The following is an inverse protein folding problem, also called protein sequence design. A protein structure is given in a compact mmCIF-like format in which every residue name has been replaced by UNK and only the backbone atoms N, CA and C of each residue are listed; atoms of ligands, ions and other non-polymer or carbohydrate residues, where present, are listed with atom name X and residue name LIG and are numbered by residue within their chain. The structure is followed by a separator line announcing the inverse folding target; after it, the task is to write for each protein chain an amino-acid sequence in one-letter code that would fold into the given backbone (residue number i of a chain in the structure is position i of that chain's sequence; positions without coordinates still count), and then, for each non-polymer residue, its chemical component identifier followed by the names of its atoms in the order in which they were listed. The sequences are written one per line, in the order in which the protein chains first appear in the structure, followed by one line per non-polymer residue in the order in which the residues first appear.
data_IF_095986566544
#
_entry.id   IF_095986566544
#
_cell.length_a   1.000
_cell.length_b   1.000
_cell.length_c   1.000
_cell.angle_alpha   90.00
_cell.angle_beta   90.00
_cell.angle_gamma   90.00
#
_symmetry.space_group_name_H-M   'P 1'
#
loop_
_entity.id
_entity.type
_entity.pdbx_description
1 polymer ?
#
# COMPACT_ATOMS: atom_id res chain seq x y z
N UNK A 1 -4.87 -4.09 46.46
CA UNK A 1 -6.81 -3.64 46.31
C UNK A 1 -6.74 -3.65 44.62
N UNK A 2 -7.14 -4.32 44.20
CA UNK A 2 -7.70 -4.47 42.67
C UNK A 2 -8.60 -3.89 42.29
N UNK A 3 -8.68 -3.13 41.20
CA UNK A 3 -9.43 -2.48 40.60
C UNK A 3 -10.78 -3.00 39.84
N UNK A 4 -11.57 -4.16 40.35
CA UNK A 4 -12.06 -4.92 39.55
C UNK A 4 -13.48 -5.52 40.25
N UNK A 5 -13.63 -4.74 41.16
CA UNK A 5 -15.13 -4.99 41.82
C UNK A 5 -16.23 -4.04 41.50
N UNK A 6 -16.37 -3.27 40.90
CA UNK A 6 -17.72 -2.17 40.86
C UNK A 6 -18.28 -2.79 39.42
N UNK A 7 -17.97 -4.15 38.82
CA UNK A 7 -18.86 -3.91 37.19
C UNK A 7 -19.72 -5.47 37.38
N UNK A 8 -19.45 -6.23 38.46
CA UNK A 8 -20.15 -7.32 39.06
C UNK A 8 -21.90 -6.95 39.27
N UNK A 9 -22.62 -6.57 38.49
CA UNK A 9 -23.83 -5.93 39.47
C UNK A 9 -23.99 -5.31 38.24
N UNK A 10 -24.25 -4.70 37.66
CA UNK A 10 -24.46 -3.41 36.93
C UNK A 10 -25.80 -3.95 35.15
N UNK A 11 -27.08 -3.77 35.17
CA UNK A 11 -27.88 -3.68 33.81
C UNK A 11 -26.42 -3.54 33.10
N UNK A 12 -27.55 -4.05 31.31
CA UNK A 12 -27.11 -3.57 30.53
C UNK A 12 -27.16 -1.76 30.25
N UNK A 13 -27.90 -1.63 30.54
CA UNK A 13 -28.45 0.40 30.43
C UNK A 13 -27.44 0.94 31.54
N UNK A 14 -27.17 0.36 32.71
CA UNK A 14 -26.63 1.08 33.64
C UNK A 14 -25.30 1.17 33.44
N UNK A 15 -24.39 -0.10 32.78
CA UNK A 15 -23.11 -0.41 32.14
C UNK A 15 -23.16 0.87 30.90
N UNK A 16 -23.88 1.06 30.09
CA UNK A 16 -24.17 2.27 28.71
C UNK A 16 -23.91 3.60 29.48
N UNK A 17 -24.93 3.59 30.82
CA UNK A 17 -24.86 5.26 31.23
C UNK A 17 -23.17 5.53 31.85
N UNK A 18 -22.67 4.60 32.48
CA UNK A 18 -21.57 4.82 33.51
C UNK A 18 -20.36 4.43 31.94
N UNK A 19 -20.57 4.12 30.99
CA UNK A 19 -19.58 4.91 29.56
C UNK A 19 -19.39 5.72 29.24
N UNK A 20 -20.30 6.75 28.71
CA UNK A 20 -21.22 7.48 28.61
C UNK A 20 -20.29 8.78 29.67
N UNK A 21 -20.28 8.25 30.83
CA UNK A 21 -19.87 9.48 31.56
C UNK A 21 -18.32 9.34 31.82
N UNK A 22 -17.61 8.22 32.25
CA UNK A 22 -16.51 7.87 32.03
C UNK A 22 -15.16 7.59 31.10
N UNK A 23 -16.25 6.37 30.43
CA UNK A 23 -15.33 5.87 29.52
C UNK A 23 -14.42 6.09 28.45
N UNK A 24 -15.66 7.71 27.78
CA UNK A 24 -14.69 8.31 26.70
C UNK A 24 -13.44 9.10 27.38
N UNK A 25 -13.38 9.66 28.55
CA UNK A 25 -12.40 10.21 29.10
C UNK A 25 -11.02 8.92 29.61
N UNK A 26 -11.46 7.61 29.62
CA UNK A 26 -10.64 6.63 30.09
C UNK A 26 -9.85 6.13 28.77
N UNK A 27 -10.63 6.57 27.53
CA UNK A 27 -10.09 5.70 26.48
C UNK A 27 -10.67 4.17 26.16
N UNK A 28 -11.39 3.21 26.98
CA UNK A 28 -11.94 2.46 26.80
C UNK A 28 -12.84 1.91 25.71
N UNK A 29 -11.85 2.13 24.56
CA UNK A 29 -12.34 1.70 23.05
C UNK A 29 -13.06 0.41 23.25
N UNK A 30 -14.15 -0.22 23.68
CA UNK A 30 -14.83 -1.53 23.23
C UNK A 30 -15.66 -1.60 22.61
N UNK A 31 -16.23 -0.61 21.91
CA UNK A 31 -16.68 -0.88 20.74
C UNK A 31 -16.52 -0.28 19.68
N UNK A 32 -16.70 -0.39 18.18
CA UNK A 32 -16.61 0.17 16.56
C UNK A 32 -17.34 1.57 16.80
N UNK A 33 -18.33 2.12 17.42
CA UNK A 33 -18.91 3.12 17.92
C UNK A 33 -17.99 3.99 18.49
N UNK A 34 -17.85 3.85 19.72
CA UNK A 34 -16.63 4.73 20.44
C UNK A 34 -15.10 4.84 20.01
N UNK A 35 -14.77 3.89 18.77
CA UNK A 35 -13.63 4.37 18.20
C UNK A 35 -14.19 5.47 17.18
N UNK A 36 -15.35 5.33 16.40
CA UNK A 36 -15.49 6.19 15.78
C UNK A 36 -16.51 7.56 15.76
N UNK A 37 -16.57 7.98 17.19
CA UNK A 37 -16.97 8.91 18.10
C UNK A 37 -15.88 9.32 18.69
N UNK A 38 -14.68 8.95 19.33
CA UNK A 38 -13.06 8.88 19.08
C UNK A 38 -12.23 10.09 18.13
N UNK A 39 -12.26 8.83 17.11
CA UNK A 39 -12.00 9.57 15.88
C UNK A 39 -12.27 10.89 15.62
N UNK A 40 -14.16 10.90 15.65
CA UNK A 40 -14.73 11.93 15.09
C UNK A 40 -14.30 12.93 16.12
N UNK A 41 -13.71 13.29 17.21
CA UNK A 41 -13.66 13.93 18.14
C UNK A 41 -11.99 14.57 17.76
N UNK A 42 -11.40 14.08 17.75
CA UNK A 42 -10.00 13.79 16.90
C UNK A 42 -9.96 15.34 16.35
N UNK A 43 -10.90 14.49 14.90
CA UNK A 43 -11.11 15.20 13.83
C UNK A 43 -11.62 16.94 13.94
N UNK A 44 -12.51 16.81 14.59
CA UNK A 44 -12.96 18.14 15.26
C UNK A 44 -12.00 18.74 15.93
N UNK A 45 -10.96 18.19 16.52
CA UNK A 45 -10.25 19.21 16.88
C UNK A 45 -8.84 19.19 16.39
N UNK A 46 -8.65 18.62 15.89
CA UNK A 46 -6.67 18.55 15.30
C UNK A 46 -7.09 18.32 13.13
N UNK A 47 -8.33 18.50 13.19
CA UNK A 47 -8.89 18.39 11.60
C UNK A 47 -8.59 16.98 10.96
N UNK A 48 -9.34 16.94 9.71
CA UNK A 48 -9.53 15.68 9.07
C UNK A 48 -8.83 15.03 8.68
N UNK A 49 -9.07 13.47 9.17
CA UNK A 49 -8.10 13.08 8.72
C UNK A 49 -7.80 12.89 7.40
N UNK A 50 -7.09 12.49 6.31
CA UNK A 50 -6.18 12.12 5.28
C UNK A 50 -7.27 10.78 4.42
N UNK A 51 -8.09 11.06 3.20
CA UNK A 51 -9.03 9.50 3.06
C UNK A 51 -8.18 8.52 2.97
N UNK A 52 -6.84 9.11 2.16
CA UNK A 52 -5.77 8.06 2.10
C UNK A 52 -4.67 7.75 3.34
N UNK A 53 -5.10 7.53 4.45
CA UNK A 53 -4.52 7.18 5.51
C UNK A 53 -4.17 5.71 6.26
N UNK A 54 -3.15 5.33 5.33
CA UNK A 54 -2.49 3.74 5.78
C UNK A 54 -1.58 4.12 7.41
N UNK A 55 -2.61 3.61 8.33
CA UNK A 55 -2.04 3.30 9.78
C UNK A 55 -0.79 2.55 9.62
N UNK A 56 -0.85 1.55 8.84
CA UNK A 56 0.29 0.55 8.70
C UNK A 56 1.27 1.00 7.92
N UNK A 57 1.15 1.58 7.12
CA UNK A 57 2.35 2.49 6.10
C UNK A 57 3.06 3.40 6.79
N UNK A 58 1.81 4.69 7.79
CA UNK A 58 2.77 5.59 8.78
C UNK A 58 3.33 4.82 10.07
N UNK A 59 3.25 4.12 10.57
CA UNK A 59 4.14 3.21 11.56
C UNK A 59 5.34 2.65 10.61
N UNK A 60 5.11 2.07 9.41
CA UNK A 60 6.03 1.47 8.44
C UNK A 60 7.56 2.22 8.26
N UNK A 61 6.71 3.87 8.26
CA UNK A 61 7.72 4.95 8.22
C UNK A 61 9.01 5.32 8.94
N UNK A 62 8.27 4.79 10.15
CA UNK A 62 8.74 5.60 11.33
C UNK A 62 9.10 4.79 12.65
N UNK A 63 10.10 4.23 12.92
CA UNK A 63 11.00 3.50 14.05
C UNK A 63 10.31 4.15 15.36
N UNK A 64 9.87 4.88 15.53
CA UNK A 64 9.71 5.64 16.92
C UNK A 64 8.21 5.33 17.44
N UNK A 65 7.29 4.80 16.21
CA UNK A 65 6.16 4.30 16.46
C UNK A 65 5.98 2.84 16.78
N UNK A 66 6.82 1.55 16.53
CA UNK A 66 7.00 0.69 16.56
C UNK A 66 6.29 -0.18 17.72
N UNK A 67 6.06 1.04 18.98
CA UNK A 67 4.89 0.62 19.90
C UNK A 67 3.72 0.71 19.98
N UNK A 68 3.26 1.40 18.94
CA UNK A 68 1.63 1.37 18.04
C UNK A 68 0.99 0.22 17.71
N UNK A 69 -0.08 -0.70 18.10
CA UNK A 69 -0.26 -2.10 17.81
C UNK A 69 -1.51 -1.61 16.72
N UNK A 70 -2.61 -0.38 16.91
CA UNK A 70 -3.44 -0.28 16.74
C UNK A 70 -3.89 1.18 15.67
N UNK A 71 -5.18 1.06 14.93
CA UNK A 71 -5.16 2.15 13.85
C UNK A 71 -5.80 3.40 14.48
N UNK A 72 -6.63 2.99 15.63
CA UNK A 72 -6.71 4.44 16.18
C UNK A 72 -5.86 5.53 17.22
N UNK A 73 -4.27 4.39 17.22
CA UNK A 73 -3.32 4.87 18.13
C UNK A 73 -2.56 5.69 16.93
N UNK A 74 -2.08 5.11 16.04
CA UNK A 74 -1.93 5.35 14.73
C UNK A 74 -2.37 6.67 14.30
N UNK A 75 -3.86 7.22 14.66
CA UNK A 75 -4.79 8.15 13.27
C UNK A 75 -4.64 9.53 14.90
N UNK A 76 -4.92 8.77 15.87
CA UNK A 76 -4.46 10.13 17.31
C UNK A 76 -3.37 10.42 17.06
N UNK A 77 -2.06 9.77 16.93
CA UNK A 77 -0.73 10.01 17.25
C UNK A 77 -0.16 10.91 15.88
N UNK A 78 -1.08 10.99 14.29
CA UNK A 78 -0.27 10.92 13.58
C UNK A 78 -1.37 12.90 13.44
N UNK A 79 -2.49 12.73 13.77
CA UNK A 79 -3.24 14.12 14.07
C UNK A 79 -2.62 14.90 15.46
N UNK A 80 -2.77 14.17 16.19
CA UNK A 80 -2.01 14.96 17.43
C UNK A 80 -0.85 15.43 17.25
N UNK A 81 0.29 15.01 16.41
CA UNK A 81 1.63 15.06 16.58
C UNK A 81 2.59 15.05 15.13
N UNK A 82 1.91 13.89 14.04
CA UNK A 82 2.50 13.70 12.67
C UNK A 82 2.04 14.11 11.84
N UNK A 83 1.22 14.97 11.60
CA UNK A 83 0.85 16.40 10.72
C UNK A 83 1.51 17.35 10.68
N UNK A 84 1.92 17.96 11.99
CA UNK A 84 2.39 19.16 12.44
C UNK A 84 4.13 19.12 11.85
N UNK A 85 4.23 17.47 11.93
CA UNK A 85 6.11 17.16 12.18
C UNK A 85 6.32 16.81 10.73
N UNK A 86 5.14 17.21 9.84
CA UNK A 86 5.60 16.68 8.22
C UNK A 86 5.45 15.27 8.10
N UNK A 87 5.07 14.46 8.60
CA UNK A 87 5.17 12.93 8.70
C UNK A 87 4.22 12.92 7.59
N UNK A 88 4.48 11.63 6.82
CA UNK A 88 3.45 11.03 5.52
C UNK A 88 2.48 9.79 5.74
N UNK A 89 1.28 10.45 5.98
CA UNK A 89 0.03 9.73 6.16
C UNK A 89 0.11 8.01 5.65
N UNK A 90 1.07 7.80 5.00
CA UNK A 90 1.06 6.57 3.88
C UNK A 90 2.23 6.01 3.67
N UNK A 91 2.79 4.61 3.04
CA UNK A 91 3.89 4.09 3.05
C UNK A 91 4.03 4.86 2.10
N UNK A 92 6.14 5.06 2.40
CA UNK A 92 6.62 5.41 1.41
C UNK A 92 7.84 4.35 1.03
N UNK A 93 7.93 4.45 -0.26
CA UNK A 93 8.57 3.70 -1.35
C UNK A 93 10.40 3.84 -1.39
N UNK A 94 10.64 3.83 -1.12
CA UNK A 94 12.28 3.77 -0.96
C UNK A 94 12.75 3.24 -2.32
N UNK A 95 12.33 1.80 -2.88
CA UNK A 95 12.51 1.48 -3.78
C UNK A 95 12.63 2.11 -5.28
N UNK A 96 10.69 2.81 -5.29
CA UNK A 96 10.45 3.55 -6.71
C UNK A 96 10.74 4.80 -6.60
N UNK A 97 10.92 5.71 -5.08
CA UNK A 97 11.58 6.70 -5.18
C UNK A 97 13.18 6.56 -5.63
N UNK A 98 13.62 6.01 -5.52
CA UNK A 98 15.20 5.44 -5.48
C UNK A 98 15.31 5.14 -6.87
N UNK A 99 14.41 4.70 -7.70
CA UNK A 99 14.38 4.05 -9.08
C UNK A 99 14.07 5.57 -10.15
N UNK A 100 13.26 6.10 -9.35
CA UNK A 100 12.46 7.59 -10.54
C UNK A 100 13.55 8.66 -9.83
N UNK A 101 14.57 8.93 -9.20
CA UNK A 101 14.94 10.36 -8.82
C UNK A 101 16.29 10.00 -8.61
N UNK A 102 17.03 9.16 -7.75
CA UNK A 102 18.43 8.62 -7.15
C UNK A 102 18.87 7.56 -7.86
N UNK A 103 18.76 7.21 -9.51
CA UNK A 103 19.49 6.32 -9.99
C UNK A 103 20.54 6.09 -9.53
N UNK A 104 21.45 5.10 -9.41
CA UNK A 104 22.96 4.67 -9.23
C UNK A 104 23.84 5.72 -7.76
N UNK A 105 22.48 6.35 -6.81
CA UNK A 105 23.13 7.10 -5.74
C UNK A 105 23.08 6.42 -4.47
N UNK A 106 24.20 6.06 -3.46
CA UNK A 106 24.05 5.44 -2.84
C UNK A 106 23.32 6.54 -1.35
N UNK A 107 21.91 5.93 -1.08
CA UNK A 107 21.49 6.87 -0.11
C UNK A 107 20.78 5.71 1.07
N UNK A 108 20.33 5.81 1.90
CA UNK A 108 19.40 5.14 2.98
C UNK A 108 18.21 5.45 2.92
N UNK A 109 17.35 4.83 3.04
CA UNK A 109 15.93 4.95 3.13
C UNK A 109 15.71 5.60 3.81
N UNK A 110 16.19 5.94 5.14
CA UNK A 110 15.65 7.23 5.84
C UNK A 110 16.58 8.72 5.25
N UNK A 111 17.47 8.80 4.57
CA UNK A 111 17.53 9.66 3.75
C UNK A 111 16.68 10.29 2.62
N UNK A 112 16.78 9.06 1.80
CA UNK A 112 15.27 9.15 0.60
C UNK A 112 14.07 9.57 0.82
N UNK A 113 13.66 9.35 2.54
CA UNK A 113 12.29 9.64 3.03
C UNK A 113 12.46 11.03 3.70
N UNK A 114 13.66 11.41 4.21
CA UNK A 114 14.04 12.82 4.69
C UNK A 114 13.76 13.49 3.57
N UNK A 115 14.61 13.47 2.27
CA UNK A 115 14.35 13.70 1.36
C UNK A 115 13.08 14.22 0.39
N UNK A 116 12.19 12.93 1.25
CA UNK A 116 10.60 13.63 0.46
C UNK A 116 10.17 14.55 0.92
N UNK A 117 10.30 14.53 2.07
CA UNK A 117 9.56 15.18 2.85
C UNK A 117 9.93 16.33 3.12
N UNK A 118 10.92 16.68 2.95
CA UNK A 118 11.62 17.66 2.97
C UNK A 118 11.87 19.01 1.42
N UNK A 119 11.88 18.31 0.50
CA UNK A 119 11.96 18.47 -1.12
C UNK A 119 11.01 17.92 -2.31
N UNK A 120 11.24 16.50 -2.09
CA UNK A 120 10.06 15.69 -3.09
C UNK A 120 8.98 16.21 -3.52
N UNK A 121 7.80 15.88 -1.80
CA UNK A 121 6.98 16.30 -1.52
C UNK A 121 5.88 17.82 -2.17
N UNK A 122 6.92 18.32 -2.06
CA UNK A 122 6.55 19.81 -2.73
C UNK A 122 6.74 19.88 -3.77
N UNK A 123 7.73 19.58 -4.62
CA UNK A 123 8.23 19.01 -5.94
C UNK A 123 7.48 18.54 -7.01
N UNK A 124 6.10 17.69 -6.38
CA UNK A 124 5.21 16.99 -6.86
C UNK A 124 5.86 15.23 -7.00
N UNK A 125 6.72 15.22 -6.30
CA UNK A 125 7.66 14.06 -6.74
C UNK A 125 6.66 12.67 -6.51
N UNK A 126 6.67 11.35 -7.07
CA UNK A 126 5.71 10.70 -6.83
C UNK A 126 6.41 9.29 -5.53
N UNK A 127 6.10 8.98 -4.87
CA UNK A 127 6.57 8.24 -3.73
C UNK A 127 6.08 6.87 -3.26
N UNK A 128 4.94 6.51 -4.35
CA UNK A 128 4.19 5.19 -3.92
C UNK A 128 3.87 4.86 -5.70
N UNK A 129 3.44 3.48 -5.85
CA UNK A 129 2.94 3.10 -7.05
C UNK A 129 1.60 3.18 -7.49
N UNK A 130 0.74 3.61 -6.53
CA UNK A 130 -0.40 4.23 -6.63
C UNK A 130 -0.48 5.57 -7.25
N UNK A 131 0.45 6.54 -6.48
CA UNK A 131 0.58 8.24 -7.12
C UNK A 131 1.38 7.90 -8.82
N UNK A 132 2.52 6.77 -8.99
CA UNK A 132 3.32 6.41 -10.24
C UNK A 132 1.87 5.99 -11.19
N UNK A 133 0.77 4.96 -11.17
CA UNK A 133 0.13 4.33 -11.66
C UNK A 133 -1.14 5.69 -11.70
N UNK A 134 -1.82 6.50 -10.95
CA UNK A 134 -2.25 7.73 -11.25
C UNK A 134 -1.66 8.96 -12.16
N UNK A 135 -0.46 8.64 -12.32
CA UNK A 135 0.19 9.80 -13.22
C UNK A 135 0.08 9.35 -14.48
N UNK A 136 0.15 7.95 -14.55
CA UNK A 136 -0.03 7.30 -16.29
C UNK A 136 -1.44 6.74 -16.48
N UNK A 137 -2.69 7.49 -15.36
CA UNK A 137 -3.74 7.44 -16.01
C UNK A 137 -3.95 5.91 -15.62
N UNK A 138 -3.30 4.88 -14.85
CA UNK A 138 -3.82 3.78 -14.24
C UNK A 138 -4.58 4.21 -12.99
N UNK A 139 -5.79 2.92 -13.12
CA UNK A 139 -6.09 3.32 -11.54
C UNK A 139 -5.58 2.46 -10.06
N UNK A 140 -5.01 1.32 -10.72
CA UNK A 140 -4.13 1.02 -9.90
C UNK A 140 -2.68 0.01 -10.12
N UNK A 141 -1.69 0.43 -9.07
CA UNK A 141 -0.32 0.51 -9.08
C UNK A 141 0.39 -1.01 -8.73
N UNK A 142 -0.57 -2.19 -8.34
CA UNK A 142 0.31 -2.73 -7.12
C UNK A 142 0.80 -4.16 -7.72
N UNK A 143 0.62 -3.99 -9.16
CA UNK A 143 1.48 -5.29 -9.86
C UNK A 143 2.91 -4.42 -10.33
N UNK A 144 2.95 -3.17 -10.11
CA UNK A 144 4.23 -2.31 -10.66
C UNK A 144 5.39 -2.79 -9.32
N UNK A 145 4.68 -3.49 -8.58
CA UNK A 145 5.79 -4.19 -6.76
C UNK A 145 6.73 -5.18 -7.50
N UNK A 146 6.04 -6.08 -8.43
CA UNK A 146 6.87 -7.11 -9.07
C UNK A 146 7.40 -6.78 -10.58
N UNK A 147 7.43 -5.74 -11.24
CA UNK A 147 8.01 -5.44 -12.08
C UNK A 147 9.73 -4.52 -11.53
N UNK A 148 10.42 -5.93 -11.91
CA UNK A 148 11.95 -5.65 -11.88
C UNK A 148 12.89 -4.87 -12.71
N UNK A 149 13.15 -3.94 -12.38
CA UNK A 149 13.89 -2.98 -13.77
C UNK A 149 15.05 -3.03 -14.40
N UNK A 150 15.74 -4.25 -13.86
CA UNK A 150 16.88 -4.76 -14.47
C UNK A 150 16.54 -6.26 -15.24
N UNK A 151 15.68 -6.86 -14.61
CA UNK A 151 15.12 -8.33 -14.98
C UNK A 151 14.45 -7.74 -16.57
N UNK A 152 13.11 -6.50 -16.48
CA UNK A 152 12.56 -6.00 -17.53
C UNK A 152 13.07 -5.68 -18.64
N UNK A 153 14.64 -4.90 -18.25
CA UNK A 153 15.51 -4.16 -19.23
C UNK A 153 15.91 -5.70 -20.18
N UNK A 154 16.63 -6.78 -19.73
CA UNK A 154 17.22 -8.10 -19.99
C UNK A 154 16.32 -8.89 -20.61
N UNK A 155 14.89 -9.32 -20.31
CA UNK A 155 14.12 -9.93 -20.79
C UNK A 155 13.02 -9.06 -22.13
N UNK A 156 12.79 -7.68 -22.04
CA UNK A 156 12.10 -6.91 -23.14
C UNK A 156 13.42 -6.35 -24.05
N UNK A 157 14.45 -6.14 -23.79
CA UNK A 157 15.26 -5.57 -24.36
C UNK A 157 14.97 -5.09 -25.96
N UNK A 158 14.56 -6.43 -26.07
CA UNK A 158 14.65 -6.49 -28.28
C UNK A 158 13.87 -5.63 -28.96
N UNK A 159 12.28 -5.46 -27.59
CA UNK A 159 11.46 -3.78 -28.31
C UNK A 159 11.35 -2.93 -27.45
N UNK A 160 11.87 -2.54 -26.14
CA UNK A 160 11.73 -1.68 -25.28
C UNK A 160 13.15 -0.44 -25.62
N UNK A 161 14.10 -1.69 -25.95
CA UNK A 161 15.52 -1.37 -25.65
C UNK A 161 16.32 -0.52 -24.13
N UNK A 162 16.91 0.12 -23.54
CA UNK A 162 17.26 0.37 -22.32
C UNK A 162 16.00 1.40 -21.77
N UNK A 163 15.57 0.99 -20.79
CA UNK A 163 14.79 2.30 -19.89
C UNK A 163 15.27 2.21 -18.37
N UNK A 164 15.38 3.27 -18.10
CA UNK A 164 16.36 4.34 -16.96
C UNK A 164 15.02 3.49 -15.67
N UNK A 165 14.51 3.88 -15.77
CA UNK A 165 13.76 4.05 -14.18
C UNK A 165 12.09 3.25 -14.38
N UNK A 166 11.49 3.17 -13.25
CA UNK A 166 10.35 2.43 -13.41
C UNK A 166 8.88 2.80 -14.10
N UNK A 167 8.91 4.39 -14.38
CA UNK A 167 7.97 4.87 -14.85
C UNK A 167 8.43 5.00 -16.64
N UNK A 168 9.77 5.00 -16.81
CA UNK A 168 9.89 4.05 -18.38
C UNK A 168 9.74 3.11 -19.02
N UNK A 169 9.22 2.09 -17.63
CA UNK A 169 9.00 0.92 -17.88
C UNK A 169 7.98 0.80 -18.01
N UNK A 170 6.68 1.28 -17.40
CA UNK A 170 5.59 1.55 -17.12
C UNK A 170 5.09 1.94 -18.41
N UNK A 171 5.50 3.03 -18.38
CA UNK A 171 5.00 4.03 -20.25
C UNK A 171 5.60 2.87 -21.10
N UNK A 172 6.70 1.76 -21.05
CA UNK A 172 6.85 0.70 -22.55
C UNK A 172 5.68 -0.10 -22.15
N UNK A 173 5.46 -0.69 -20.84
CA UNK A 173 4.17 -1.73 -20.70
C UNK A 173 2.70 -1.17 -21.26
N UNK A 174 2.33 0.33 -21.49
CA UNK A 174 1.19 0.64 -21.83
C UNK A 174 1.40 1.03 -23.30
N UNK A 175 2.39 1.25 -23.99
CA UNK A 175 2.89 1.42 -25.22
C UNK A 175 2.68 -0.13 -26.03
N UNK A 176 3.45 -1.01 -25.82
CA UNK A 176 3.24 -2.65 -26.39
C UNK A 176 3.57 -3.58 -25.13
N UNK A 177 4.13 -3.46 -23.97
CA UNK A 177 3.80 -4.30 -23.80
C UNK A 177 2.64 -5.41 -23.52
N UNK A 178 1.64 -5.10 -22.93
CA UNK A 178 0.81 -5.46 -22.93
C UNK A 178 0.22 -6.23 -23.76
N UNK A 179 0.45 -5.78 -25.34
CA UNK A 179 -0.37 -6.66 -26.39
C UNK A 179 1.17 -7.71 -26.26
N UNK A 180 2.18 -7.73 -26.16
CA UNK A 180 3.37 -8.46 -26.30
C UNK A 180 3.62 -9.52 -24.63
N UNK A 181 2.14 -9.72 -23.64
CA UNK A 181 2.42 -10.09 -22.64
C UNK A 181 4.05 -10.07 -21.82
N UNK A 182 4.64 -8.92 -22.25
CA UNK A 182 5.47 -8.76 -21.66
C UNK A 182 6.33 -9.40 -20.15
N UNK A 183 7.13 -10.06 -19.99
CA UNK A 183 7.94 -10.50 -18.44
C UNK A 183 8.08 -9.17 -17.82
N UNK A 184 7.30 -9.09 -16.68
CA UNK A 184 7.61 -7.92 -15.52
C UNK A 184 8.62 -8.49 -14.36
N UNK A 185 9.28 -9.61 -14.78
CA UNK A 185 10.64 -10.32 -13.77
C UNK A 185 10.63 -11.71 -14.03
N UNK A 186 11.78 -12.21 -13.93
CA UNK A 186 11.85 -13.63 -14.27
C UNK A 186 10.68 -14.49 -13.75
N UNK A 187 10.63 -14.46 -12.07
CA UNK A 187 9.57 -14.89 -11.76
C UNK A 187 8.38 -14.81 -11.36
N UNK A 188 7.77 -13.38 -12.98
CA UNK A 188 6.58 -13.17 -13.01
C UNK A 188 6.36 -13.13 -14.68
N UNK A 189 6.64 -13.85 -15.61
CA UNK A 189 6.44 -14.36 -17.03
C UNK A 189 5.17 -14.92 -16.59
N UNK A 190 4.30 -14.58 -17.87
CA UNK A 190 3.46 -14.91 -17.95
C UNK A 190 2.76 -15.69 -19.14
N UNK A 191 1.71 -17.01 -18.53
CA UNK A 191 1.53 -18.00 -19.82
C UNK A 191 0.28 -18.02 -20.15
N UNK A 192 -0.83 -17.51 -21.06
CA UNK A 192 -1.93 -17.50 -21.34
C UNK A 192 -3.16 -18.50 -21.51
N UNK A 193 -1.78 -19.94 -21.81
CA UNK A 193 -2.69 -21.22 -21.87
C UNK A 193 -2.90 -21.89 -20.31
N UNK A 194 -1.57 -21.91 -19.62
CA UNK A 194 -1.42 -21.86 -18.35
C UNK A 194 -2.52 -21.73 -17.61
N UNK A 195 -2.93 -20.25 -17.76
CA UNK A 195 -3.42 -19.39 -17.17
C UNK A 195 -5.14 -19.06 -17.11
N UNK A 196 -5.21 -19.71 -18.69
CA UNK A 196 -6.58 -19.71 -19.09
C UNK A 196 -7.72 -21.60 -18.42
N UNK A 197 -6.17 -22.45 -18.20
CA UNK A 197 -6.41 -23.96 -18.03
C UNK A 197 -7.01 -23.58 -16.14
N UNK A 198 -6.32 -23.02 -15.86
CA UNK A 198 -5.90 -23.03 -14.23
C UNK A 198 -7.38 -21.63 -13.21
N UNK A 199 -7.56 -21.19 -14.55
CA UNK A 199 -8.75 -20.15 -14.32
C UNK A 199 -9.80 -20.47 -15.08
N UNK A 200 -10.71 -21.58 -14.79
CA UNK A 200 -12.07 -21.69 -16.13
C UNK A 200 -12.72 -20.23 -16.27
N UNK A 201 -13.18 -19.45 -15.22
CA UNK A 201 -13.67 -18.64 -15.35
C UNK A 201 -13.03 -17.24 -16.06
N UNK A 202 -12.55 -17.65 -16.52
CA UNK A 202 -11.40 -15.86 -16.92
C UNK A 202 -11.23 -16.73 -18.97
N UNK A 203 -11.87 -17.80 -19.00
CA UNK A 203 -11.12 -18.72 -20.24
C UNK A 203 -11.58 -18.56 -21.84
N UNK A 204 -12.93 -17.73 -21.42
CA UNK A 204 -13.66 -16.91 -22.70
C UNK A 204 -12.65 -15.24 -23.26
N UNK A 205 -11.42 -14.70 -22.22
CA UNK A 205 -11.22 -13.94 -22.74
C UNK A 205 -9.86 -13.88 -23.58
N UNK A 206 -9.11 -12.89 -24.61
CA UNK A 206 -8.34 -13.39 -25.31
C UNK A 206 -6.61 -13.33 -24.41
N UNK A 207 -6.07 -13.58 -24.89
CA UNK A 207 -4.25 -13.21 -24.35
C UNK A 207 -4.11 -12.01 -23.65
N UNK A 208 -4.70 -11.45 -24.11
CA UNK A 208 -4.26 -9.79 -23.79
C UNK A 208 -4.96 -9.16 -22.57
N UNK A 209 -6.39 -9.63 -22.82
CA UNK A 209 -6.97 -9.44 -21.51
C UNK A 209 -7.03 -10.59 -20.39
N UNK A 210 -6.52 -11.71 -20.52
CA UNK A 210 -6.09 -12.50 -18.99
C UNK A 210 -4.98 -11.78 -18.69
N UNK A 211 -3.64 -11.58 -19.18
CA UNK A 211 -2.53 -11.01 -18.86
C UNK A 211 -3.06 -9.58 -17.96
N UNK A 212 -3.80 -8.63 -18.26
CA UNK A 212 -4.43 -7.76 -17.54
C UNK A 212 -4.92 -8.08 -16.58
N UNK A 213 -5.94 -8.70 -16.57
CA UNK A 213 -6.50 -9.56 -15.07
C UNK A 213 -5.41 -9.98 -14.45
N UNK A 214 -4.49 -11.07 -14.53
CA UNK A 214 -3.54 -11.74 -13.72
C UNK A 214 -2.63 -10.02 -13.35
N UNK A 215 -2.03 -9.11 -13.88
CA UNK A 215 -1.70 -8.25 -13.56
C UNK A 215 -2.41 -7.53 -12.51
N UNK A 216 -3.68 -6.94 -12.61
CA UNK A 216 -4.18 -5.61 -12.12
C UNK A 216 -5.26 -6.44 -10.90
N UNK A 217 -4.83 -7.60 -10.82
CA UNK A 217 -6.50 -8.58 -9.93
C UNK A 217 -5.56 -10.05 -9.83
N UNK A 218 -4.93 -10.64 -10.48
CA UNK A 218 -4.67 -12.18 -10.47
C UNK A 218 -3.52 -11.59 -9.63
N UNK A 219 -2.31 -11.27 -9.52
CA UNK A 219 -1.26 -10.45 -8.50
C UNK A 219 -1.27 -10.62 -7.21
N UNK A 220 -2.66 -9.64 -7.28
CA UNK A 220 -2.98 -9.12 -5.55
C UNK A 220 -3.91 -10.26 -5.00
N UNK A 221 -4.57 -10.76 -5.98
CA UNK A 221 -5.03 -12.54 -5.28
C UNK A 221 -4.52 -13.48 -4.87
N UNK A 222 -3.23 -13.49 -5.36
CA UNK A 222 -1.96 -14.63 -5.66
C UNK A 222 -2.35 -15.76 -6.64
N UNK A 223 -2.76 -15.13 -7.82
CA UNK A 223 -3.23 -16.28 -8.54
C UNK A 223 -1.78 -16.51 -9.55
N UNK A 224 -1.42 -17.62 -9.60
CA UNK A 224 -0.38 -17.53 -10.68
C UNK A 224 -0.42 -17.53 -12.35
N UNK A 225 0.33 -16.87 -12.35
CA UNK A 225 0.23 -16.51 -13.96
C UNK A 225 1.09 -17.39 -14.98
N UNK A 226 1.86 -18.07 -14.05
CA UNK A 226 2.41 -19.66 -15.17
C UNK A 226 2.82 -21.17 -14.23
N UNK A 227 3.13 -21.82 -14.78
CA UNK A 227 3.15 -23.24 -13.72
C UNK A 227 4.37 -23.25 -12.44
N UNK A 228 5.52 -22.84 -13.16
CA UNK A 228 6.72 -22.58 -11.86
C UNK A 228 6.14 -21.65 -11.24
N UNK A 229 5.31 -20.74 -11.21
CA UNK A 229 4.59 -19.91 -10.22
C UNK A 229 4.24 -20.15 -9.01
N UNK A 230 3.11 -21.16 -10.13
CA UNK A 230 2.16 -22.36 -9.28
C UNK A 230 2.75 -22.94 -8.15
N UNK A 231 3.93 -23.99 -8.58
CA UNK A 231 4.52 -24.69 -8.16
C UNK A 231 4.93 -23.61 -6.26
N UNK A 232 6.03 -22.31 -7.06
CA UNK A 232 6.40 -21.30 -5.41
C UNK A 232 5.40 -21.28 -4.55
N UNK A 233 4.28 -21.12 -5.21
CA UNK A 233 3.24 -20.17 -4.03
C UNK A 233 2.12 -21.44 -3.48
N UNK A 234 2.28 -22.79 -4.21
CA UNK A 234 1.39 -23.79 -3.73
C UNK A 234 2.17 -25.77 -3.28
N UNK A 235 3.33 -25.34 -3.86
CA UNK A 235 4.21 -26.95 -3.67
C UNK A 235 5.17 -26.68 -2.36
#
# INVERSE_FOLDING_TARGET
MGAHYDLQGLSRAEAEKHYRKHGAAEGRLHSEEGVAQYIASLEAEYGKLPEFFDWKGYIGNYPDLAGIGSAYAAIKHFLQHGRREGRLPYQFNPDLYRSLYFKGARMSDDALLEHYQTVGHAAGYLATFDQLAQAEGLADGYWLRFLDLEEFNLLNSRWVGQVSNKQEALRAMMREGFERLAPISFGHAFDPVYFADANPAQAGKDRVELYKYWLFTGLKAKVPGNAAEHLRLHG
#
